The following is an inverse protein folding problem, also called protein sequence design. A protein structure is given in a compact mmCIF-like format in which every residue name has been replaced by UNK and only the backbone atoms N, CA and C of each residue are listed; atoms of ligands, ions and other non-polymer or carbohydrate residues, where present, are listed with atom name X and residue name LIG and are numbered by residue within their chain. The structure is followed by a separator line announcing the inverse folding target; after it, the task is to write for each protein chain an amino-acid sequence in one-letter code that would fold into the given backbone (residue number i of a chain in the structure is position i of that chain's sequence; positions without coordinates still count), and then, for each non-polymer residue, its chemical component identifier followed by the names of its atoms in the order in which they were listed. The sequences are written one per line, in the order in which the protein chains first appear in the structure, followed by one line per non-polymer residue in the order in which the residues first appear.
data_IF_848553266841
#
_entry.id   IF_848553266841
#
_cell.length_a   1.000
_cell.length_b   1.000
_cell.length_c   1.000
_cell.angle_alpha   90.00
_cell.angle_beta   90.00
_cell.angle_gamma   90.00
#
_symmetry.space_group_name_H-M   'P 1'
#
loop_
_entity.id
_entity.type
_entity.pdbx_description
1 polymer ?
#
# COMPACT_ATOMS: atom_id res chain seq x y z
N UNK A 1 -30.60 26.15 -13.08
CA UNK A 1 -30.62 24.89 -12.49
C UNK A 1 -29.54 23.99 -12.64
N UNK A 2 -28.71 23.55 -11.87
CA UNK A 2 -27.80 22.54 -12.13
C UNK A 2 -28.29 21.64 -12.32
N UNK A 3 -28.00 21.44 -14.02
CA UNK A 3 -28.45 20.07 -14.26
C UNK A 3 -27.75 18.89 -14.34
N UNK A 4 -28.37 17.47 -14.11
CA UNK A 4 -27.88 16.57 -13.66
C UNK A 4 -26.05 16.23 -14.57
N UNK A 5 -26.30 16.70 -15.37
CA UNK A 5 -25.74 16.72 -16.68
C UNK A 5 -23.99 17.33 -16.34
N UNK A 6 -24.28 19.02 -15.79
CA UNK A 6 -23.24 19.64 -15.55
C UNK A 6 -22.38 19.44 -14.14
N UNK A 7 -23.21 18.36 -12.86
CA UNK A 7 -23.40 17.83 -12.20
C UNK A 7 -22.17 17.32 -12.13
N UNK A 8 -22.39 16.27 -13.00
CA UNK A 8 -21.61 14.91 -13.64
C UNK A 8 -20.28 15.37 -14.89
N UNK A 9 -20.34 16.07 -15.14
CA UNK A 9 -18.84 16.78 -15.58
C UNK A 9 -18.31 17.45 -14.73
N UNK A 10 -18.89 18.15 -13.63
CA UNK A 10 -17.98 18.95 -12.12
C UNK A 10 -17.13 17.76 -11.58
N UNK A 11 -17.89 16.52 -11.04
CA UNK A 11 -17.61 15.73 -10.94
C UNK A 11 -15.99 14.51 -11.55
N UNK A 12 -16.41 14.75 -12.87
CA UNK A 12 -15.47 14.06 -13.54
C UNK A 12 -14.16 14.91 -13.87
N UNK A 13 -14.59 16.07 -14.07
CA UNK A 13 -12.89 17.03 -13.73
C UNK A 13 -12.69 17.08 -12.92
N UNK A 14 -13.28 17.00 -11.35
CA UNK A 14 -12.30 17.16 -10.45
C UNK A 14 -11.91 15.46 -10.02
N UNK A 15 -12.12 14.09 -10.66
CA UNK A 15 -11.53 12.66 -10.41
C UNK A 15 -10.01 12.92 -11.64
N UNK A 16 -11.07 13.64 -12.60
CA UNK A 16 -9.62 13.95 -13.48
C UNK A 16 -8.17 14.95 -12.88
N UNK A 17 -8.49 16.26 -12.40
CA UNK A 17 -8.08 16.41 -11.33
C UNK A 17 -7.30 15.66 -10.87
N UNK A 18 -7.66 15.52 -9.99
CA UNK A 18 -7.14 14.25 -9.02
C UNK A 18 -6.17 12.99 -9.25
N UNK A 19 -6.96 12.79 -10.60
CA UNK A 19 -5.74 11.86 -10.90
C UNK A 19 -4.77 12.39 -11.63
N UNK A 20 -4.46 13.59 -12.06
CA UNK A 20 -3.37 14.48 -12.67
C UNK A 20 -2.39 14.70 -11.58
N UNK A 21 -3.16 15.42 -10.83
CA UNK A 21 -2.12 15.43 -9.51
C UNK A 21 -1.60 14.40 -8.92
N UNK A 22 -1.77 12.85 -8.97
CA UNK A 22 -1.71 12.01 -8.43
C UNK A 22 -0.43 11.34 -9.28
N UNK A 23 -0.89 11.58 -10.57
CA UNK A 23 0.74 10.91 -11.72
C UNK A 23 1.60 11.94 -11.68
N UNK A 24 1.36 13.61 -11.29
CA UNK A 24 2.40 14.44 -10.85
C UNK A 24 3.37 14.05 -9.82
N UNK A 25 2.32 14.09 -8.88
CA UNK A 25 3.34 13.36 -7.59
C UNK A 25 4.14 11.97 -8.01
N UNK A 26 3.92 10.90 -8.40
CA UNK A 26 4.35 9.78 -8.89
C UNK A 26 5.59 9.75 -9.72
N UNK A 27 4.94 10.82 -10.90
CA UNK A 27 6.61 11.60 -11.84
C UNK A 27 8.05 12.11 -10.92
N UNK A 28 7.16 12.62 -9.83
CA UNK A 28 8.21 13.53 -9.08
C UNK A 28 9.35 12.56 -8.46
N UNK A 29 8.64 11.39 -8.01
CA UNK A 29 9.43 10.26 -7.36
C UNK A 29 10.13 9.69 -8.29
N UNK A 30 10.00 9.32 -9.16
CA UNK A 30 10.77 8.50 -10.44
C UNK A 30 11.75 9.56 -10.77
N UNK A 31 11.67 10.59 -10.91
CA UNK A 31 12.25 11.53 -11.25
C UNK A 31 13.52 11.59 -10.39
N UNK A 32 13.28 11.62 -8.98
CA UNK A 32 14.76 11.84 -7.93
C UNK A 32 15.58 10.53 -7.62
N UNK A 33 14.55 9.09 -8.07
CA UNK A 33 14.98 8.10 -8.37
C UNK A 33 16.09 7.84 -9.75
N UNK A 34 16.07 8.92 -10.46
CA UNK A 34 16.61 8.70 -11.31
C UNK A 34 17.31 9.68 -11.47
N UNK A 35 17.19 10.44 -11.08
CA UNK A 35 18.64 11.53 -10.69
C UNK A 35 20.16 10.37 -8.98
N UNK A 36 19.47 10.42 -8.67
CA UNK A 36 20.09 9.40 -7.79
C UNK A 36 20.64 8.53 -8.19
N UNK A 37 20.25 7.74 -8.72
CA UNK A 37 20.49 6.29 -9.85
C UNK A 37 21.67 6.83 -11.21
N UNK A 38 21.59 7.99 -11.30
CA UNK A 38 22.44 8.48 -12.01
C UNK A 38 23.80 8.86 -11.63
N UNK A 39 23.93 9.21 -10.51
CA UNK A 39 25.02 9.64 -10.03
C UNK A 39 25.19 8.30 -9.33
N UNK A 40 24.90 7.02 -9.07
CA UNK A 40 25.70 5.79 -8.72
C UNK A 40 26.78 5.36 -9.20
N UNK A 41 26.61 5.18 -10.89
CA UNK A 41 27.77 4.36 -11.39
C UNK A 41 29.36 5.37 -11.33
N UNK A 42 29.00 7.08 -11.03
CA UNK A 42 30.49 7.88 -10.61
C UNK A 42 30.62 7.61 -9.42
N UNK A 43 30.09 7.30 -8.66
CA UNK A 43 30.44 7.18 -7.19
C UNK A 43 30.81 5.76 -6.76
N UNK A 44 30.50 5.01 -7.46
CA UNK A 44 30.68 3.44 -8.20
C UNK A 44 32.41 2.96 -8.35
N UNK A 45 32.42 3.81 -10.10
CA UNK A 45 33.87 4.17 -10.31
C UNK A 45 34.63 4.83 -9.25
N UNK A 46 34.46 5.93 -9.07
CA UNK A 46 35.41 6.12 -8.34
C UNK A 46 35.61 6.25 -6.54
N UNK A 47 35.25 5.43 -6.12
CA UNK A 47 35.26 5.64 -4.29
C UNK A 47 34.76 3.92 -4.07
N UNK A 48 34.59 3.20 -5.24
CA UNK A 48 34.44 1.62 -4.89
C UNK A 48 35.51 0.72 -6.00
N UNK A 49 36.24 1.34 -6.89
CA UNK A 49 36.91 0.95 -7.71
C UNK A 49 36.65 0.31 -9.08
N UNK A 50 35.04 0.36 -9.07
CA UNK A 50 34.44 -0.50 -9.98
C UNK A 50 34.77 -0.03 -11.74
N UNK A 51 35.00 -1.23 -12.33
CA UNK A 51 36.03 -0.53 -13.99
C UNK A 51 34.66 -0.35 -14.44
N UNK A 52 33.68 -0.08 -14.59
CA UNK A 52 32.50 0.87 -15.70
C UNK A 52 33.10 1.50 -16.17
N UNK A 53 32.62 1.53 -17.75
CA UNK A 53 32.99 2.59 -18.43
C UNK A 53 31.85 4.02 -17.92
N UNK A 54 32.21 5.02 -17.71
CA UNK A 54 31.36 6.54 -17.40
C UNK A 54 31.25 7.15 -18.55
N UNK A 55 30.48 6.67 -19.46
CA UNK A 55 29.59 6.91 -20.60
C UNK A 55 28.36 7.07 -20.32
N UNK A 56 27.21 7.68 -21.38
CA UNK A 56 25.86 8.46 -20.99
C UNK A 56 25.44 6.60 -20.77
N UNK A 57 25.47 5.71 -21.93
CA UNK A 57 24.98 4.33 -22.22
C UNK A 57 25.15 3.83 -20.24
N UNK A 58 26.15 3.66 -19.96
CA UNK A 58 26.03 3.08 -18.92
C UNK A 58 25.21 3.72 -17.31
N UNK A 59 25.06 5.11 -17.94
CA UNK A 59 24.57 5.66 -16.64
C UNK A 59 23.05 5.49 -16.73
N UNK A 60 22.55 5.79 -18.26
CA UNK A 60 21.34 5.48 -18.35
C UNK A 60 20.66 3.85 -18.21
N UNK A 61 21.41 2.81 -17.89
CA UNK A 61 21.68 1.79 -17.51
C UNK A 61 21.05 1.40 -15.94
N UNK A 62 21.58 2.24 -15.06
CA UNK A 62 21.43 2.26 -13.78
C UNK A 62 20.21 3.07 -13.74
N UNK A 63 20.29 3.90 -14.55
CA UNK A 63 18.68 5.15 -14.72
C UNK A 63 17.55 4.29 -14.81
N UNK A 64 17.56 3.17 -15.63
CA UNK A 64 16.74 2.36 -15.82
C UNK A 64 16.04 1.23 -15.01
N UNK A 65 17.91 1.05 -14.06
CA UNK A 65 17.72 -0.34 -13.25
C UNK A 65 16.73 0.31 -11.65
N UNK A 66 17.24 1.79 -11.29
CA UNK A 66 16.80 2.24 -10.29
C UNK A 66 14.63 2.55 -10.95
N UNK A 67 14.92 3.07 -11.88
CA UNK A 67 13.05 2.86 -11.84
C UNK A 67 12.90 1.54 -11.88
N UNK A 68 12.95 0.79 -12.35
CA UNK A 68 12.61 -0.45 -12.81
C UNK A 68 12.50 -1.24 -11.07
N UNK A 69 13.43 -0.96 -10.12
CA UNK A 69 13.75 -1.50 -9.05
C UNK A 69 12.41 -0.74 -8.05
N UNK A 70 12.16 0.61 -8.15
CA UNK A 70 11.23 0.93 -8.11
C UNK A 70 9.83 1.00 -8.42
N UNK A 71 9.29 0.32 -9.17
CA UNK A 71 8.34 -0.15 -10.18
C UNK A 71 7.90 -1.12 -9.23
N UNK A 72 9.14 -2.38 -9.35
CA UNK A 72 9.27 -3.35 -8.45
C UNK A 72 8.13 -3.31 -6.62
N UNK A 73 9.38 -2.21 -6.62
CA UNK A 73 9.15 -1.86 -5.10
C UNK A 73 7.30 -1.22 -4.57
N UNK A 74 6.62 -0.61 -5.75
CA UNK A 74 5.56 -0.06 -6.03
C UNK A 74 4.60 -1.06 -6.05
N UNK A 75 4.63 -1.83 -7.05
CA UNK A 75 3.88 -3.32 -7.04
C UNK A 75 3.45 -3.89 -5.69
N UNK A 76 4.89 -4.49 -5.64
CA UNK A 76 5.06 -5.14 -4.27
C UNK A 76 3.91 -4.66 -2.87
N UNK A 77 4.32 -3.13 -2.87
CA UNK A 77 3.81 -2.43 -1.58
C UNK A 77 1.97 -2.41 -2.03
N UNK A 78 1.53 -2.30 -2.92
CA UNK A 78 0.20 -2.36 -3.52
C UNK A 78 -0.42 -3.73 -2.86
N UNK A 79 0.57 -4.70 -3.95
CA UNK A 79 0.11 -5.86 -3.32
C UNK A 79 0.06 -6.12 -1.83
N UNK A 80 0.93 -6.08 -0.87
CA UNK A 80 0.86 -6.02 0.55
C UNK A 80 -0.15 -5.09 0.80
N UNK A 81 -0.55 -4.01 0.82
CA UNK A 81 -1.83 -3.30 1.42
C UNK A 81 -2.69 -4.13 1.41
N UNK A 82 -2.73 -4.55 -0.49
CA UNK A 82 -3.97 -4.99 -0.27
C UNK A 82 -4.26 -6.95 0.50
N UNK A 83 -3.49 -7.05 0.32
CA UNK A 83 -3.18 -8.61 1.11
C UNK A 83 -3.32 -8.28 2.69
N UNK A 84 -3.10 -7.14 3.31
CA UNK A 84 -2.95 -6.77 4.46
C UNK A 84 -4.94 -6.24 4.92
N UNK A 85 -5.06 -5.71 4.13
CA UNK A 85 -6.68 -5.45 3.95
C UNK A 85 -7.41 -6.28 4.06
N UNK A 86 -6.84 -7.79 3.38
CA UNK A 86 -7.91 -9.00 2.49
C UNK A 86 -7.57 -9.84 4.06
N UNK A 87 -6.72 -9.85 4.37
CA UNK A 87 -6.09 -10.31 5.90
C UNK A 87 -6.78 -9.77 6.95
N UNK A 88 -6.70 -8.68 7.44
CA UNK A 88 -7.39 -8.06 8.32
C UNK A 88 -9.02 -7.95 8.10
N UNK A 89 -9.58 -8.07 7.14
CA UNK A 89 -11.14 -8.45 6.99
C UNK A 89 -11.29 -9.85 7.41
N UNK A 90 -10.42 -11.02 7.03
CA UNK A 90 -11.15 -12.11 7.44
C UNK A 90 -10.51 -12.42 8.85
N UNK A 91 -9.31 -11.93 9.44
CA UNK A 91 -8.67 -12.26 10.79
C UNK A 91 -9.90 -11.43 11.85
N UNK A 92 -10.52 -10.02 11.79
CA UNK A 92 -11.42 -9.39 12.35
C UNK A 92 -12.23 -10.57 12.67
N UNK A 93 -13.12 -11.04 11.45
CA UNK A 93 -14.29 -11.43 11.71
C UNK A 93 -13.73 -12.98 12.27
N UNK A 94 -12.91 -13.75 12.13
CA UNK A 94 -12.69 -14.68 12.83
C UNK A 94 -12.61 -14.30 14.71
N UNK A 95 -11.48 -13.23 14.61
CA UNK A 95 -11.41 -12.94 16.26
C UNK A 95 -12.68 -12.47 17.16
N UNK A 96 -13.68 -12.19 16.34
CA UNK A 96 -15.01 -11.75 16.89
C UNK A 96 -15.97 -12.67 17.08
N UNK A 97 -15.79 -13.91 15.93
CA UNK A 97 -16.75 -14.86 16.25
C UNK A 97 -16.03 -15.56 17.54
N UNK A 98 -14.77 -15.95 17.74
CA UNK A 98 -14.28 -16.39 19.31
C UNK A 98 -14.62 -16.23 20.35
N UNK A 99 -14.88 -14.24 20.23
CA UNK A 99 -14.93 -13.49 21.46
C UNK A 99 -16.48 -13.82 21.50
N UNK A 100 -17.41 -14.25 20.63
CA UNK A 100 -19.22 -14.39 20.91
C UNK A 100 -19.02 -15.58 21.70
N UNK A 101 -18.60 -16.76 20.92
CA UNK A 101 -18.78 -18.04 21.65
C UNK A 101 -18.30 -18.42 23.44
N UNK A 102 -17.12 -17.55 23.59
CA UNK A 102 -16.53 -17.02 25.02
C UNK A 102 -17.76 -16.50 25.71
N UNK A 103 -18.90 -15.44 25.46
CA UNK A 103 -19.35 -14.80 25.67
C UNK A 103 -20.99 -15.56 26.13
N UNK A 104 -21.50 -16.28 24.86
CA UNK A 104 -22.34 -17.42 25.12
C UNK A 104 -22.12 -18.93 26.39
N UNK A 105 -20.87 -18.88 26.34
CA UNK A 105 -20.60 -20.24 26.95
C UNK A 105 -20.43 -19.62 28.51
N UNK A 106 -20.05 -18.35 28.91
CA UNK A 106 -20.20 -17.45 30.36
C UNK A 106 -21.30 -17.37 30.70
N UNK A 107 -22.30 -17.22 30.02
CA UNK A 107 -23.99 -16.81 30.18
C UNK A 107 -24.56 -18.11 30.39
N UNK A 108 -24.07 -18.99 29.49
CA UNK A 108 -24.45 -20.69 29.76
C UNK A 108 -24.40 -21.16 31.24
N UNK A 109 -23.09 -21.14 31.48
CA UNK A 109 -22.52 -20.72 32.71
C UNK A 109 -23.03 -20.44 34.14
N UNK A 110 -23.66 -18.95 33.96
CA UNK A 110 -23.64 -17.92 34.72
C UNK A 110 -25.23 -18.52 35.16
N UNK A 111 -26.28 -19.04 33.97
CA UNK A 111 -27.52 -19.05 34.39
C UNK A 111 -27.68 -20.62 34.78
N UNK A 112 -26.68 -21.28 34.47
CA UNK A 112 -26.76 -22.79 35.42
C UNK A 112 -26.45 -22.75 36.72
N UNK A 113 -25.82 -21.75 37.20
CA UNK A 113 -25.28 -21.40 38.25
C UNK A 113 -25.91 -21.15 39.15
N UNK A 114 -27.36 -19.78 38.89
CA UNK A 114 -28.12 -19.46 39.07
C UNK A 114 -29.66 -20.69 39.43
N UNK A 115 -29.30 -21.44 38.36
CA UNK A 115 -30.66 -22.45 38.78
C UNK A 115 -30.33 -23.75 39.62
N UNK A 116 -29.17 -24.13 39.97
CA UNK A 116 -28.94 -24.97 41.26
C UNK A 116 -28.87 -24.19 42.70
N UNK A 117 -28.74 -22.47 42.72
CA UNK A 117 -28.98 -21.85 43.70
C UNK A 117 -30.29 -21.70 43.90
N UNK A 118 -31.23 -21.45 43.15
CA UNK A 118 -32.81 -21.44 43.12
C UNK A 118 -33.58 -22.86 43.59
N UNK A 119 -32.92 -24.26 43.84
CA UNK A 119 -33.26 -25.49 43.63
C UNK A 119 -32.29 -26.07 45.18
N UNK A 120 -31.56 -25.18 46.12
CA UNK A 120 -31.64 -25.46 47.33
C UNK A 120 -32.51 -24.64 48.23
#
# INVERSE_FOLDING_TARGET
MLDIATIGLIILLVIFIYLVYKGIKLLFKYLLIAGISAIFPVIAVKYLGFSFPLNMETILVFVYLGILGYTIYLSLSVIEKVGKSLVNLFGSKKKKEKELERRIKNLEKKDNEKREENKK
#
